data_IF_720855493233
#
_entry.id   IF_720855493233
#
_cell.length_a   1.000
_cell.length_b   1.000
_cell.length_c   1.000
_cell.angle_alpha   90.00
_cell.angle_beta   90.00
_cell.angle_gamma   90.00
#
_symmetry.space_group_name_H-M   'P 1'
#
loop_
_entity.id
_entity.type
_entity.pdbx_description
1 polymer ?
#
# COMPACT_ATOMS: atom_id res chain seq x y z
N UNK A 1 -1.57 -3.32 23.92
CA UNK A 1 -2.07 -2.01 23.94
C UNK A 1 -1.33 -1.10 23.22
N UNK A 2 -0.19 -0.84 23.29
CA UNK A 2 0.45 0.45 22.29
C UNK A 2 0.00 0.73 20.80
N UNK A 3 0.23 -0.88 20.59
CA UNK A 3 0.07 -0.96 18.81
C UNK A 3 -1.14 -0.39 18.64
N UNK A 4 -2.62 -0.57 19.33
CA UNK A 4 -4.05 -0.38 19.63
C UNK A 4 -4.04 1.41 19.19
N UNK A 5 -3.37 1.88 20.09
CA UNK A 5 -3.50 3.42 19.77
C UNK A 5 -2.76 4.33 19.30
N UNK A 6 -1.70 3.27 18.34
CA UNK A 6 -1.08 3.54 17.64
C UNK A 6 -2.08 3.47 16.19
N UNK A 7 -2.46 2.41 16.15
CA UNK A 7 -3.69 2.12 14.97
C UNK A 7 -4.94 3.57 15.11
N UNK A 8 -5.40 3.70 16.15
CA UNK A 8 -6.71 4.40 16.52
C UNK A 8 -5.84 6.19 16.57
N UNK A 9 -4.55 6.14 16.21
CA UNK A 9 -4.48 7.90 16.49
C UNK A 9 -4.02 7.70 15.08
N UNK A 10 -3.63 7.01 14.00
CA UNK A 10 -3.26 6.79 12.67
C UNK A 10 -4.59 6.95 11.71
N UNK A 11 -5.66 6.06 12.23
CA UNK A 11 -6.68 6.14 11.95
C UNK A 11 -7.36 7.52 11.57
N UNK A 12 -7.29 8.04 13.09
CA UNK A 12 -7.92 9.78 12.63
C UNK A 12 -7.14 10.20 12.30
N UNK A 13 -5.68 10.50 12.25
CA UNK A 13 -5.04 11.22 11.24
C UNK A 13 -4.95 11.21 9.83
N UNK A 14 -5.29 9.88 9.36
CA UNK A 14 -6.05 9.73 7.91
C UNK A 14 -7.22 9.99 7.26
N UNK A 15 -8.00 9.72 8.23
CA UNK A 15 -9.03 10.65 8.00
C UNK A 15 -9.29 12.60 8.12
N UNK A 16 -8.83 12.58 8.76
CA UNK A 16 -8.34 14.38 9.06
C UNK A 16 -7.71 14.57 7.56
N UNK A 17 -6.73 14.48 7.58
CA UNK A 17 -5.62 14.55 6.60
C UNK A 17 -5.60 14.59 4.86
N UNK A 18 -6.89 13.22 4.84
CA UNK A 18 -7.73 13.12 3.51
C UNK A 18 -8.69 13.71 3.70
N UNK A 19 -9.46 14.82 4.07
CA UNK A 19 -10.51 15.06 4.29
C UNK A 19 -10.75 16.04 3.11
N UNK A 20 -11.89 16.44 2.03
CA UNK A 20 -12.89 15.68 2.69
C UNK A 20 -13.27 14.54 1.57
N UNK A 21 -11.65 13.78 1.12
CA UNK A 21 -11.65 12.67 -0.04
C UNK A 21 -12.63 11.04 1.10
N UNK A 22 -12.12 11.30 2.42
CA UNK A 22 -12.05 10.12 2.74
C UNK A 22 -13.86 9.83 3.31
N UNK A 23 -14.94 11.25 3.44
CA UNK A 23 -15.72 11.00 3.24
C UNK A 23 -16.49 10.94 2.10
N UNK A 24 -15.90 10.63 0.84
CA UNK A 24 -16.42 11.09 -0.85
C UNK A 24 -15.84 9.23 -1.16
N UNK A 25 -15.78 8.25 -1.03
CA UNK A 25 -14.54 6.98 -1.31
C UNK A 25 -15.43 6.53 -3.37
N UNK A 26 -16.59 7.02 -2.52
CA UNK A 26 -17.59 7.11 -4.72
C UNK A 26 -17.30 7.77 -5.56
N UNK A 27 -16.02 8.65 -5.36
CA UNK A 27 -16.42 10.24 -6.44
C UNK A 27 -14.74 9.32 -6.80
N UNK A 28 -14.58 10.00 -7.63
CA UNK A 28 -12.83 9.94 -8.64
C UNK A 28 -12.29 11.57 -8.83
N UNK A 29 -10.82 11.42 -8.49
CA UNK A 29 -10.30 12.56 -8.38
C UNK A 29 -9.66 12.43 -9.80
N UNK A 30 -9.53 14.36 -10.68
CA UNK A 30 -8.85 13.71 -11.97
C UNK A 30 -7.91 13.52 -11.86
N UNK A 31 -7.23 13.18 -13.75
CA UNK A 31 -5.87 12.77 -13.64
C UNK A 31 -5.87 11.06 -13.53
N UNK A 32 -4.91 10.64 -13.20
CA UNK A 32 -4.51 9.23 -13.21
C UNK A 32 -4.98 8.47 -12.56
N UNK A 33 -6.26 8.98 -11.53
CA UNK A 33 -7.43 8.19 -10.34
C UNK A 33 -8.23 6.65 -11.18
N UNK A 34 -8.76 7.03 -12.77
CA UNK A 34 -8.86 6.18 -13.73
C UNK A 34 -8.60 4.97 -13.76
N UNK A 35 -7.26 5.51 -14.02
CA UNK A 35 -6.47 4.36 -14.86
C UNK A 35 -6.29 3.14 -13.40
N UNK A 36 -5.82 4.14 -12.26
CA UNK A 36 -5.43 3.45 -11.36
C UNK A 36 -6.41 2.40 -10.47
N UNK A 37 -8.29 2.81 -10.90
CA UNK A 37 -8.93 2.04 -10.13
C UNK A 37 -9.32 1.25 -11.22
N UNK A 38 -8.82 1.24 -12.29
CA UNK A 38 -9.13 0.24 -13.82
C UNK A 38 -7.88 -1.05 -13.17
N UNK A 39 -6.46 -0.44 -12.58
CA UNK A 39 -5.46 -1.21 -12.25
C UNK A 39 -6.38 -2.57 -11.38
N UNK A 40 -6.62 -2.21 -9.87
CA UNK A 40 -7.40 -2.32 -9.02
C UNK A 40 -8.22 -3.16 -9.17
N UNK A 41 -9.40 -2.88 -9.55
CA UNK A 41 -10.40 -3.68 -10.53
C UNK A 41 -10.49 -4.34 -11.14
N UNK A 42 -9.37 -4.45 -12.16
CA UNK A 42 -8.31 -5.71 -12.78
C UNK A 42 -8.27 -6.64 -12.19
N UNK A 43 -7.09 -6.25 -11.23
CA UNK A 43 -5.98 -7.42 -10.16
C UNK A 43 -7.14 -7.92 -9.49
N UNK A 44 -8.71 -7.35 -9.02
CA UNK A 44 -9.17 -8.04 -8.20
C UNK A 44 -9.99 -8.84 -8.75
N UNK A 45 -10.56 -8.22 -9.87
CA UNK A 45 -11.41 -9.25 -10.76
C UNK A 45 -10.56 -10.12 -11.82
N UNK A 46 -9.28 -10.39 -11.69
CA UNK A 46 -8.38 -11.38 -12.11
C UNK A 46 -8.33 -12.86 -11.12
N UNK A 47 -8.10 -12.32 -10.09
CA UNK A 47 -7.53 -12.79 -8.87
C UNK A 47 -8.99 -13.55 -8.14
N UNK A 48 -10.08 -13.22 -8.29
CA UNK A 48 -11.71 -13.92 -8.56
C UNK A 48 -11.69 -14.81 -9.35
N UNK A 49 -11.26 -14.78 -10.56
CA UNK A 49 -11.70 -15.27 -11.48
C UNK A 49 -11.12 -16.28 -12.11
N UNK A 50 -9.93 -15.72 -12.75
CA UNK A 50 -8.74 -16.36 -13.42
C UNK A 50 -7.45 -15.90 -12.99
N UNK A 51 -6.46 -16.22 -12.19
CA UNK A 51 -5.66 -15.88 -11.77
C UNK A 51 -4.61 -15.69 -12.64
N UNK A 52 -4.81 -16.66 -13.62
CA UNK A 52 -3.94 -16.84 -14.89
C UNK A 52 -3.99 -15.56 -15.61
N UNK A 53 -4.93 -15.24 -15.77
CA UNK A 53 -5.21 -13.70 -16.81
C UNK A 53 -4.65 -12.88 -16.00
N UNK A 54 -4.52 -12.86 -14.82
CA UNK A 54 -3.80 -11.04 -14.25
C UNK A 54 -2.68 -10.36 -14.92
N UNK A 55 -1.93 -10.93 -15.66
CA UNK A 55 -1.06 -10.15 -16.77
C UNK A 55 -1.66 -9.44 -17.78
N UNK A 56 -2.68 -10.13 -18.26
CA UNK A 56 -3.17 -9.87 -19.60
C UNK A 56 -4.48 -8.84 -18.88
N UNK A 57 -4.21 -7.60 -18.65
CA UNK A 57 -5.56 -6.52 -18.54
C UNK A 57 -6.29 -6.03 -19.80
N UNK A 58 -7.31 -6.41 -19.75
CA UNK A 58 -8.53 -6.18 -20.13
C UNK A 58 -8.42 -4.86 -21.20
N UNK A 59 -7.40 -4.03 -21.60
CA UNK A 59 -7.32 -3.00 -22.57
C UNK A 59 -5.53 -3.42 -23.71
N UNK A 60 -5.78 -1.98 -24.52
CA UNK A 60 -4.79 -2.47 -25.60
C UNK A 60 -4.77 -3.69 -26.59
N UNK A 61 -6.32 -4.25 -27.02
CA UNK A 61 -6.45 -5.60 -27.69
C UNK A 61 -5.78 -5.14 -28.73
N UNK A 62 -4.97 -6.13 -29.34
CA UNK A 62 -4.73 -7.31 -29.20
C UNK A 62 -3.52 -7.83 -28.44
N UNK A 63 -3.10 -7.13 -27.71
CA UNK A 63 -1.24 -7.00 -27.27
C UNK A 63 -1.98 -8.27 -25.87
N UNK A 64 -1.15 -8.78 -25.65
CA UNK A 64 -1.23 -9.42 -24.11
C UNK A 64 0.11 -8.96 -23.53
N UNK A 65 -0.04 -8.99 -22.02
CA UNK A 65 0.72 -8.81 -21.08
C UNK A 65 0.57 -7.15 -20.74
N UNK A 66 -0.68 -6.74 -21.02
CA UNK A 66 -0.54 -5.03 -20.71
C UNK A 66 -0.44 -4.98 -19.20
N UNK A 67 -0.92 -5.51 -18.65
CA UNK A 67 -0.29 -5.17 -16.72
C UNK A 67 0.84 -4.82 -16.76
N UNK A 68 1.66 -5.44 -17.94
CA UNK A 68 3.02 -4.98 -17.29
C UNK A 68 3.63 -3.47 -18.57
N UNK A 69 3.02 -3.18 -19.11
CA UNK A 69 3.11 -1.52 -19.20
C UNK A 69 3.40 -0.79 -18.87
N UNK A 70 3.17 -0.52 -17.38
CA UNK A 70 2.87 0.19 -16.49
C UNK A 70 3.38 -0.68 -14.95
N UNK A 71 3.48 0.08 -13.88
CA UNK A 71 4.12 -0.09 -12.86
C UNK A 71 2.57 -0.90 -12.21
N UNK A 72 2.49 -2.23 -11.65
CA UNK A 72 2.00 -3.22 -11.32
C UNK A 72 1.34 -2.78 -9.87
N UNK A 73 0.19 -2.72 -9.12
CA UNK A 73 -0.56 -2.35 -8.08
C UNK A 73 -0.79 -3.18 -7.00
N UNK A 74 -0.09 -4.82 -7.78
CA UNK A 74 -0.62 -5.70 -6.71
C UNK A 74 -0.56 -6.03 -5.30
N UNK A 75 0.60 -5.47 -4.89
CA UNK A 75 1.35 -5.53 -3.53
C UNK A 75 -0.08 -4.74 -3.01
N UNK A 76 0.05 -3.21 -3.28
CA UNK A 76 -1.27 -2.37 -2.62
C UNK A 76 -2.43 -2.99 -2.81
N UNK A 77 -3.03 -3.90 -3.59
CA UNK A 77 -4.30 -3.87 -3.98
C UNK A 77 -4.86 -5.10 -3.87
N UNK A 78 -3.92 -6.19 -2.91
CA UNK A 78 -4.23 -7.02 -1.69
C UNK A 78 -4.78 -6.58 -0.61
N UNK A 79 -4.88 -5.52 -0.51
CA UNK A 79 -5.37 -4.62 0.76
C UNK A 79 -6.46 -4.25 0.77
N UNK A 80 -7.34 -4.41 -0.36
CA UNK A 80 -8.67 -4.37 -0.54
C UNK A 80 -9.63 -5.95 -0.52
N UNK A 81 -8.52 -6.88 -0.88
CA UNK A 81 -9.01 -8.53 -1.09
C UNK A 81 -10.17 -8.78 -0.27
N UNK A 82 -9.85 -8.35 1.19
CA UNK A 82 -11.28 -8.75 1.63
C UNK A 82 -12.58 -8.06 1.90
N UNK A 83 -12.40 -6.49 1.53
CA UNK A 83 -13.73 -5.63 0.84
C UNK A 83 -14.01 -6.21 -0.44
N UNK A 84 -13.06 -6.59 -1.62
CA UNK A 84 -13.53 -7.42 -2.68
C UNK A 84 -14.16 -8.48 -2.98
N UNK A 85 -14.68 -9.33 -1.86
CA UNK A 85 -15.63 -10.77 -1.88
C UNK A 85 -17.16 -9.99 -1.14
N UNK A 86 -17.38 -8.64 -0.91
CA UNK A 86 -18.54 -7.58 -0.69
C UNK A 86 -19.22 -6.80 -1.68
N UNK A 87 -17.65 -6.52 -2.95
CA UNK A 87 -18.29 -5.11 -4.05
C UNK A 87 -17.53 -6.14 -5.04
N UNK A 88 -17.61 -5.53 -6.13
CA UNK A 88 -16.75 -5.07 -7.48
C UNK A 88 -17.07 -3.41 -8.01
N UNK A 89 -16.86 -2.36 -6.65
CA UNK A 89 -16.65 -1.28 -7.38
C UNK A 89 -15.48 -0.64 -7.58
N UNK A 90 -14.86 -0.38 -8.33
CA UNK A 90 -13.69 -0.41 -8.49
C UNK A 90 -13.01 0.52 -8.08
N UNK A 91 -13.89 2.38 -8.05
CA UNK A 91 -13.99 3.63 -7.38
C UNK A 91 -13.79 3.37 -6.39
N UNK A 92 -14.53 2.48 -5.47
CA UNK A 92 -14.64 2.12 -3.94
C UNK A 92 -13.20 1.78 -3.59
N UNK A 93 -13.14 0.72 -4.61
CA UNK A 93 -11.55 -0.40 -3.78
C UNK A 93 -10.23 0.73 -4.03
N UNK A 94 -10.18 1.56 -5.01
CA UNK A 94 -9.59 2.04 -5.26
C UNK A 94 -8.87 2.99 -4.25
N UNK A 95 -10.16 3.92 -3.69
CA UNK A 95 -10.11 4.72 -2.62
C UNK A 95 -10.11 4.42 -1.54
N UNK A 96 -10.46 3.36 -0.91
CA UNK A 96 -10.38 2.17 0.34
C UNK A 96 -8.56 1.96 0.06
N UNK A 97 -8.02 1.51 -0.72
CA UNK A 97 -6.74 0.79 -0.78
C UNK A 97 -5.85 2.02 -0.66
N UNK A 98 -6.64 3.42 -1.09
CA UNK A 98 -5.15 4.62 -0.81
C UNK A 98 -5.56 5.00 0.93
N UNK A 99 -6.38 4.43 0.97
CA UNK A 99 -6.70 5.35 2.68
C UNK A 99 -5.99 4.41 3.63
N UNK A 100 -6.08 3.08 3.23
CA UNK A 100 -4.92 1.55 3.80
C UNK A 100 -3.59 1.72 3.67
N UNK A 101 -3.38 2.54 2.39
CA UNK A 101 -1.54 2.82 2.10
C UNK A 101 -1.30 3.59 3.42
N UNK A 102 -2.20 4.57 3.62
CA UNK A 102 -1.74 5.62 4.41
C UNK A 102 -1.58 5.13 5.88
N UNK A 103 -2.78 4.77 6.49
CA UNK A 103 -2.75 4.37 7.45
C UNK A 103 -1.53 2.71 7.94
N UNK A 104 -1.53 1.91 6.82
CA UNK A 104 -0.25 1.19 6.93
C UNK A 104 1.09 1.77 6.51
N UNK A 105 1.61 3.14 6.48
CA UNK A 105 2.73 3.32 5.91
C UNK A 105 3.13 3.24 7.12
N UNK A 106 2.26 4.23 7.94
CA UNK A 106 2.43 4.93 9.68
C UNK A 106 2.33 3.62 10.44
N UNK A 107 1.92 2.82 10.42
CA UNK A 107 1.75 1.77 11.24
C UNK A 107 3.42 1.38 11.03
N UNK A 108 4.03 0.54 10.06
CA UNK A 108 4.81 -0.13 9.70
C UNK A 108 6.21 0.37 9.86
N UNK A 109 6.00 1.87 9.67
CA UNK A 109 7.36 2.76 10.19
C UNK A 109 7.08 3.39 11.46
N UNK A 110 6.06 2.90 12.34
CA UNK A 110 6.08 2.76 13.90
C UNK A 110 6.47 1.55 14.50
N UNK A 111 6.55 0.71 13.74
CA UNK A 111 6.69 -0.54 13.91
C UNK A 111 8.38 -0.67 14.13
N UNK A 112 9.06 -0.35 12.96
CA UNK A 112 10.40 0.04 12.65
C UNK A 112 10.86 1.12 13.52
N UNK A 113 9.94 2.15 14.13
CA UNK A 113 10.61 3.20 15.15
C UNK A 113 11.07 2.17 16.39
N UNK A 114 10.19 1.65 16.73
CA UNK A 114 9.86 0.72 17.53
C UNK A 114 11.03 -0.60 17.60
N UNK A 115 11.12 -1.09 16.70
CA UNK A 115 12.45 -2.44 16.56
C UNK A 115 13.75 -1.81 16.66
N UNK A 116 14.14 -0.17 15.98
CA UNK A 116 15.41 0.60 16.59
C UNK A 116 15.49 0.66 17.47
N UNK A 117 14.57 1.05 18.70
CA UNK A 117 14.79 1.33 20.03
C UNK A 117 14.45 2.63 20.54
N UNK A 118 13.34 3.11 19.29
CA UNK A 118 12.92 4.65 20.01
C UNK A 118 11.74 4.80 20.91
N UNK A 119 11.71 5.57 20.75
CA UNK A 119 10.63 5.68 21.81
C UNK A 119 9.21 6.20 21.68
N UNK A 120 8.57 5.58 22.40
CA UNK A 120 7.10 6.12 21.67
C UNK A 120 6.56 6.87 21.09
N UNK A 121 6.48 8.09 21.42
CA UNK A 121 6.74 9.16 21.09
C UNK A 121 7.35 9.58 19.81
N UNK A 122 8.75 9.08 20.01
CA UNK A 122 9.47 9.56 18.64
C UNK A 122 8.71 8.28 17.55
N UNK A 123 8.92 7.00 17.98
CA UNK A 123 8.43 6.48 17.06
C UNK A 123 6.45 7.05 16.19
N UNK A 124 6.01 6.87 16.97
CA UNK A 124 4.25 7.76 16.76
C UNK A 124 4.55 8.92 15.59
N UNK A 125 5.70 10.02 15.82
CA UNK A 125 5.64 10.87 14.79
C UNK A 125 6.51 10.25 13.80
N UNK A 126 7.81 9.76 13.83
CA UNK A 126 8.42 8.73 12.55
C UNK A 126 7.45 8.16 11.81
N UNK A 127 6.18 8.01 12.11
CA UNK A 127 5.33 6.90 11.06
C UNK A 127 4.19 7.83 10.97
N UNK A 128 4.26 9.28 11.11
CA UNK A 128 3.46 9.84 10.73
C UNK A 128 3.95 11.07 9.95
N UNK A 129 5.31 11.36 10.02
CA UNK A 129 5.97 11.85 9.11
C UNK A 129 6.42 10.87 7.58
N UNK A 130 6.44 9.85 7.97
CA UNK A 130 6.40 8.86 6.79
C UNK A 130 5.81 8.64 6.08
N UNK A 131 4.04 8.52 6.72
CA UNK A 131 3.24 8.34 5.93
C UNK A 131 2.51 9.56 5.16
N UNK A 132 2.46 11.06 6.17
CA UNK A 132 1.39 11.67 5.51
C UNK A 132 3.07 13.05 5.29
N UNK A 133 3.85 12.46 4.55
CA UNK A 133 5.03 13.48 4.27
C UNK A 133 4.30 14.41 2.77
N UNK A 134 4.57 15.66 2.46
CA UNK A 134 4.02 16.53 1.68
C UNK A 134 4.69 15.51 -0.23
N UNK A 135 5.45 15.18 -0.08
CA UNK A 135 5.60 14.48 -1.70
C UNK A 135 4.43 13.43 -1.28
N UNK A 136 4.11 12.84 -0.75
CA UNK A 136 2.73 11.69 -0.50
C UNK A 136 1.86 12.32 -0.88
N UNK A 137 1.38 13.08 -0.37
CA UNK A 137 -0.12 13.91 -0.07
C UNK A 137 -0.37 14.92 -1.24
N UNK A 138 0.87 15.31 -2.26
CA UNK A 138 0.98 15.69 -3.56
C UNK A 138 0.80 14.60 -4.85
N UNK A 139 1.21 13.37 -4.53
CA UNK A 139 0.87 12.15 -5.41
C UNK A 139 -0.47 11.60 -4.79
N UNK A 140 -1.74 12.23 -4.60
CA UNK A 140 -2.73 11.05 -3.77
C UNK A 140 -2.81 10.78 -5.04
N UNK A 141 -2.95 11.02 -6.44
CA UNK A 141 -3.67 10.28 -7.41
C UNK A 141 -2.98 9.25 -7.69
N UNK A 142 -1.54 9.11 -7.91
CA UNK A 142 -0.25 8.43 -7.72
C UNK A 142 -0.47 6.59 -7.28
N UNK A 143 -1.06 5.96 -7.16
CA UNK A 143 -1.46 4.67 -6.05
C UNK A 143 -0.43 4.09 -6.00
N UNK A 144 0.44 3.55 -7.10
CA UNK A 144 2.32 3.22 -7.64
C UNK A 144 3.20 3.91 -6.05
N UNK A 145 3.18 5.32 -6.35
CA UNK A 145 3.97 5.96 -5.39
C UNK A 145 3.37 5.82 -3.93
N UNK A 146 2.27 5.90 -3.88
CA UNK A 146 1.87 5.12 -2.54
C UNK A 146 2.53 4.51 -2.09
N UNK A 147 2.29 2.99 -2.94
CA UNK A 147 2.11 1.43 -2.58
C UNK A 147 4.00 1.36 -1.50
N UNK A 148 4.50 2.24 -0.94
CA UNK A 148 5.25 2.01 -0.15
C UNK A 148 4.86 1.54 1.56
N UNK A 149 4.27 0.96 1.41
CA UNK A 149 3.46 0.40 3.34
C UNK A 149 4.48 -0.76 3.92
N UNK A 150 5.01 -1.58 2.83
CA UNK A 150 6.11 -2.73 2.70
C UNK A 150 7.25 -2.66 3.31
N UNK A 151 7.96 -1.20 3.13
CA UNK A 151 9.23 -0.88 3.14
C UNK A 151 9.76 -0.85 4.31
N UNK A 152 8.96 -0.36 4.98
CA UNK A 152 9.53 0.08 7.12
C UNK A 152 9.63 -1.74 7.58
N UNK A 153 8.61 -2.59 6.49
CA UNK A 153 8.66 -4.07 7.48
C UNK A 153 9.85 -4.51 6.82
N UNK A 154 10.53 -4.38 5.43
CA UNK A 154 11.64 -4.92 4.89
C UNK A 154 12.56 -4.33 5.72
N UNK A 155 13.14 -3.31 6.13
CA UNK A 155 13.82 -2.65 6.98
C UNK A 155 13.76 -3.33 8.59
N UNK A 156 12.55 -3.65 8.73
CA UNK A 156 12.26 -4.47 9.95
C UNK A 156 12.43 -5.27 10.45
N UNK A 157 12.65 -6.19 9.37
CA UNK A 157 12.53 -7.83 9.58
C UNK A 157 14.19 -7.75 8.89
N UNK A 158 14.63 -7.18 8.43
CA UNK A 158 16.45 -7.53 7.84
C UNK A 158 17.19 -6.99 9.14
N UNK A 159 16.41 -5.97 9.99
CA UNK A 159 17.35 -5.26 11.30
C UNK A 159 17.05 -6.49 12.20
N UNK A 160 16.05 -6.96 12.22
CA UNK A 160 15.63 -8.60 13.17
C UNK A 160 16.62 -9.85 12.74
N UNK A 161 16.49 -10.17 11.67
CA UNK A 161 18.02 -10.82 11.07
C UNK A 161 18.76 -10.79 11.26
N UNK A 162 19.42 -9.63 10.99
CA UNK A 162 20.77 -9.32 11.62
C UNK A 162 21.12 -9.22 13.13
N UNK A 163 20.48 -9.53 14.18
CA UNK A 163 20.52 -9.44 15.08
C UNK A 163 20.10 -10.80 15.37
N UNK A 164 19.16 -11.45 15.09
CA UNK A 164 18.45 -12.84 15.69
C UNK A 164 19.57 -14.44 14.77
N UNK A 165 19.79 -13.94 13.34
CA UNK A 165 19.87 -14.67 12.55
C UNK A 165 19.14 -15.87 11.93
N UNK A 166 17.93 -15.69 12.37
CA UNK A 166 16.38 -16.58 12.21
C UNK A 166 15.56 -16.54 10.85
N UNK A 167 16.22 -17.91 10.21
CA UNK A 167 15.54 -18.34 8.83
C UNK A 167 14.27 -17.04 8.88
N UNK A 168 13.50 -17.05 9.53
CA UNK A 168 11.88 -16.65 9.08
C UNK A 168 12.14 -15.07 9.31
N UNK A 169 13.00 -14.51 9.63
CA UNK A 169 13.04 -12.99 9.81
C UNK A 169 13.45 -12.37 8.28
N UNK A 170 14.28 -13.78 8.03
CA UNK A 170 14.75 -13.37 6.32
C UNK A 170 13.65 -13.26 5.22
N UNK A 171 12.85 -14.97 5.69
CA UNK A 171 12.18 -14.65 4.87
C UNK A 171 10.54 -14.10 4.91
N UNK A 172 10.78 -13.28 5.60
CA UNK A 172 9.39 -12.15 6.04
C UNK A 172 9.85 -10.77 5.04
N UNK A 173 11.27 -10.85 5.65
CA UNK A 173 11.87 -9.60 4.74
C UNK A 173 11.46 -9.93 3.05
N UNK A 174 11.96 -11.28 2.84
CA UNK A 174 11.43 -11.20 1.12
C UNK A 174 10.52 -11.34 0.55
N UNK A 175 9.66 -11.51 1.53
CA UNK A 175 8.24 -11.45 1.07
C UNK A 175 7.64 -10.06 1.16
N UNK A 176 7.98 -9.49 1.84
CA UNK A 176 7.33 -7.90 1.94
C UNK A 176 8.34 -6.75 1.09
N UNK A 177 9.48 -7.49 1.02
CA UNK A 177 10.47 -7.13 -0.67
C UNK A 177 9.69 -7.38 -1.65
N UNK A 178 9.16 -8.34 -1.99
CA UNK A 178 8.25 -8.82 -3.32
C UNK A 178 6.99 -8.07 -3.05
N UNK A 179 6.08 -7.97 -2.16
CA UNK A 179 5.22 -7.31 -2.17
C UNK A 179 5.65 -6.07 -2.19
N UNK A 180 6.72 -4.97 -2.16
CA UNK A 180 6.64 -3.83 -2.27
C UNK A 180 7.34 -3.78 -3.80
N UNK A 181 8.08 -4.32 -4.30
CA UNK A 181 8.57 -4.15 -5.80
C UNK A 181 6.98 -4.59 -6.34
N UNK A 182 5.76 -5.79 -6.46
CA UNK A 182 4.60 -5.66 -6.73
C UNK A 182 3.72 -4.33 -6.77
N UNK A 183 4.52 -3.94 -5.42
CA UNK A 183 3.19 -2.44 -4.99
C UNK A 183 3.60 -1.27 -6.31
N UNK A 184 5.21 -1.20 -6.40
CA UNK A 184 5.98 -0.07 -7.14
C UNK A 184 6.82 -0.91 -7.31
N UNK A 185 7.70 -0.90 -8.68
CA UNK A 185 9.20 -1.56 -9.17
C UNK A 185 10.05 0.08 -8.81
N UNK A 186 9.27 1.03 -9.07
CA UNK A 186 10.56 2.16 -8.97
C UNK A 186 10.71 3.01 -7.53
N UNK A 187 9.43 2.32 -6.88
CA UNK A 187 9.93 2.93 -5.17
C UNK A 187 11.62 2.33 -4.81
N UNK A 188 11.88 1.42 -5.90
CA UNK A 188 12.92 0.53 -5.27
C UNK A 188 14.27 1.34 -5.84
N UNK A 189 14.45 2.07 -6.80
CA UNK A 189 15.15 2.83 -7.98
C UNK A 189 15.54 4.09 -7.04
N UNK A 190 14.42 4.47 -6.88
CA UNK A 190 14.66 5.98 -5.89
C UNK A 190 15.13 5.64 -4.63
#
# INVERSE_FOLDING_TARGET
MRSLRALGLYAVLTVVLTWPFAANLRVMDPGDSAFFAWEVGWTVHALKTDPGSLPHGNIFHPLRYTLGLDEPVLGTSILVLPLALFTDDAVLLYNVVRLLTWLFSALTAYWLGRELGAGEWASLLGGAMFAFSPIRTDQVAHLSTLGTQWLPLVVLFVVRFSRSGRTRDALLAGLFFALSFAACGLSLIH
#
